data_IF_014577482986
#
_entry.id   IF_014577482986
#
_cell.length_a   1.000
_cell.length_b   1.000
_cell.length_c   1.000
_cell.angle_alpha   90.00
_cell.angle_beta   90.00
_cell.angle_gamma   90.00
#
_symmetry.space_group_name_H-M   'P 1'
#
loop_
_entity.id
_entity.type
_entity.pdbx_description
1 polymer ?
#
# COMPACT_ATOMS: atom_id res chain seq x y z
N UNK A 1 -20.39 45.26 -39.64
CA UNK A 1 -20.75 44.03 -39.78
C UNK A 1 -19.06 43.13 -38.62
N UNK A 2 -19.67 43.05 -37.49
CA UNK A 2 -18.76 42.12 -36.73
C UNK A 2 -19.04 40.90 -36.36
N UNK A 3 -18.91 39.79 -37.28
CA UNK A 3 -18.93 38.17 -37.04
C UNK A 3 -18.69 38.11 -35.83
N UNK A 4 -19.71 37.91 -35.12
CA UNK A 4 -19.30 36.58 -33.53
C UNK A 4 -19.14 35.27 -33.99
N UNK A 5 -17.84 35.01 -33.83
CA UNK A 5 -17.71 33.57 -33.67
C UNK A 5 -17.89 32.84 -32.39
N UNK A 6 -18.75 32.01 -32.68
CA UNK A 6 -19.45 30.92 -31.80
C UNK A 6 -18.26 30.13 -31.62
N UNK A 7 -17.28 30.08 -30.40
CA UNK A 7 -16.64 28.97 -29.64
C UNK A 7 -17.51 28.39 -28.62
N UNK A 8 -18.34 27.71 -29.48
CA UNK A 8 -18.59 26.62 -28.67
C UNK A 8 -17.76 25.23 -28.82
N UNK A 9 -16.32 24.98 -28.29
CA UNK A 9 -16.10 24.06 -27.97
C UNK A 9 -16.87 22.87 -27.13
N UNK A 10 -16.33 21.38 -27.24
CA UNK A 10 -17.01 20.26 -26.36
C UNK A 10 -16.35 20.99 -25.16
N UNK A 11 -15.51 21.11 -24.75
CA UNK A 11 -15.58 21.20 -22.96
C UNK A 11 -16.03 22.47 -23.09
N UNK A 12 -16.61 23.85 -23.57
CA UNK A 12 -17.73 24.58 -22.63
C UNK A 12 -18.76 24.00 -23.21
N UNK A 13 -19.40 22.98 -23.65
CA UNK A 13 -20.69 22.73 -23.41
C UNK A 13 -20.92 21.19 -22.20
N UNK A 14 -19.60 20.65 -21.92
CA UNK A 14 -19.03 19.68 -20.70
C UNK A 14 -19.32 20.67 -19.33
N UNK A 15 -18.72 21.77 -19.28
CA UNK A 15 -19.23 22.81 -17.91
C UNK A 15 -20.74 22.77 -17.80
N UNK A 16 -21.56 22.87 -18.96
CA UNK A 16 -22.81 23.43 -18.84
C UNK A 16 -23.53 22.21 -18.37
N UNK A 17 -23.48 20.93 -18.87
CA UNK A 17 -24.24 19.45 -18.63
C UNK A 17 -23.65 19.30 -17.14
N UNK A 18 -22.93 19.51 -16.87
CA UNK A 18 -22.34 19.23 -14.98
C UNK A 18 -22.02 17.63 -15.09
N UNK A 19 -21.59 17.16 -16.20
CA UNK A 19 -21.00 15.61 -16.35
C UNK A 19 -19.97 16.02 -16.38
N UNK A 20 -19.54 15.71 -15.35
CA UNK A 20 -17.66 15.29 -14.69
C UNK A 20 -17.21 14.04 -15.98
N UNK A 21 -16.65 14.45 -16.64
CA UNK A 21 -16.24 12.20 -16.98
C UNK A 21 -15.57 11.58 -15.66
N UNK A 22 -16.14 10.38 -15.98
CA UNK A 22 -15.27 10.04 -14.80
C UNK A 22 -14.10 9.47 -14.68
N UNK A 23 -13.31 9.70 -13.74
CA UNK A 23 -11.84 10.02 -13.20
C UNK A 23 -11.43 8.71 -14.25
N UNK A 24 -10.40 9.47 -15.41
CA UNK A 24 -9.50 8.46 -16.16
C UNK A 24 -9.32 7.63 -15.11
N UNK A 25 -9.68 5.60 -15.13
CA UNK A 25 -8.63 4.68 -14.39
C UNK A 25 -7.14 4.79 -15.14
N UNK A 26 -6.32 5.54 -14.03
CA UNK A 26 -5.01 5.37 -14.15
C UNK A 26 -4.59 4.18 -14.57
N UNK A 27 -3.78 3.67 -15.38
CA UNK A 27 -3.45 2.40 -15.80
C UNK A 27 -2.20 2.15 -14.42
N UNK A 28 -2.33 1.25 -13.69
CA UNK A 28 -1.36 0.59 -12.45
C UNK A 28 -0.47 -0.07 -13.49
N UNK A 29 0.95 0.49 -12.73
CA UNK A 29 1.98 0.00 -13.65
C UNK A 29 2.37 -1.60 -13.05
N UNK A 30 2.25 -2.52 -13.57
CA UNK A 30 2.50 -3.66 -12.83
C UNK A 30 3.87 -4.01 -12.42
N UNK A 31 3.87 -4.78 -10.75
CA UNK A 31 5.25 -5.02 -10.00
C UNK A 31 5.49 -6.19 -11.25
N UNK A 32 6.56 -6.46 -11.46
CA UNK A 32 7.11 -8.33 -12.29
C UNK A 32 7.46 -8.85 -11.62
N UNK A 33 8.02 -8.84 -10.46
CA UNK A 33 8.52 -9.06 -9.77
C UNK A 33 9.65 -8.03 -8.39
N UNK A 34 9.76 -8.95 -7.09
CA UNK A 34 10.42 -8.27 -6.25
C UNK A 34 11.40 -7.04 -6.41
N UNK A 35 12.71 -7.44 -6.79
CA UNK A 35 13.43 -5.86 -7.06
C UNK A 35 12.95 -4.92 -7.92
N UNK A 36 12.37 -5.32 -9.23
CA UNK A 36 11.00 -4.41 -9.71
C UNK A 36 10.27 -3.42 -9.36
N UNK A 37 9.46 -4.37 -7.89
CA UNK A 37 8.53 -3.56 -7.06
C UNK A 37 9.22 -2.39 -6.35
N UNK A 38 10.08 -2.69 -5.76
CA UNK A 38 11.42 -2.30 -5.18
C UNK A 38 11.70 -0.87 -5.04
N UNK A 39 11.93 -1.51 -6.97
CA UNK A 39 13.03 -0.15 -7.92
C UNK A 39 11.36 1.29 -8.03
N UNK A 40 9.83 0.29 -8.54
CA UNK A 40 9.39 1.35 -8.53
C UNK A 40 8.62 2.29 -7.54
N UNK A 41 8.85 1.64 -6.09
CA UNK A 41 8.57 2.06 -4.76
C UNK A 41 9.42 3.46 -4.52
N UNK A 42 11.04 3.30 -4.97
CA UNK A 42 12.12 3.95 -4.51
C UNK A 42 12.00 4.85 -5.35
N UNK A 43 11.53 4.85 -6.70
CA UNK A 43 11.30 5.72 -8.35
C UNK A 43 10.37 6.62 -7.24
N UNK A 44 8.91 6.10 -6.89
CA UNK A 44 7.94 6.77 -6.71
C UNK A 44 8.11 8.18 -5.39
N UNK A 45 8.88 7.52 -4.20
CA UNK A 45 9.36 8.55 -3.18
C UNK A 45 10.21 9.27 -3.32
N UNK A 46 11.58 8.97 -4.37
CA UNK A 46 12.10 10.02 -4.60
C UNK A 46 11.45 11.51 -5.28
N UNK A 47 10.79 11.03 -6.17
CA UNK A 47 9.52 11.67 -7.27
C UNK A 47 9.06 12.59 -6.53
N UNK A 48 7.96 11.44 -5.30
CA UNK A 48 6.81 12.36 -4.65
C UNK A 48 7.17 12.52 -3.11
N UNK A 49 8.02 12.21 -2.83
CA UNK A 49 8.43 12.19 -1.55
C UNK A 49 8.12 10.82 -0.58
N UNK A 50 7.95 10.61 0.62
CA UNK A 50 7.79 9.39 1.74
C UNK A 50 6.30 9.15 1.89
N UNK A 51 5.47 10.22 1.51
CA UNK A 51 4.20 10.18 1.79
C UNK A 51 3.62 9.68 1.02
N UNK A 52 4.37 9.52 0.07
CA UNK A 52 3.83 9.53 -1.34
C UNK A 52 2.40 8.38 -1.74
N UNK A 53 1.54 8.30 -2.49
CA UNK A 53 0.55 7.38 -3.07
C UNK A 53 0.99 6.39 -4.04
N UNK A 54 0.98 5.45 -3.67
CA UNK A 54 1.53 3.66 -4.54
C UNK A 54 0.72 3.09 -4.82
N UNK A 55 -0.75 3.23 -4.32
CA UNK A 55 -2.00 2.04 -5.28
C UNK A 55 -1.44 2.89 -6.47
N UNK A 56 -0.72 3.65 -7.51
CA UNK A 56 -0.72 3.36 -8.78
C UNK A 56 0.32 2.35 -9.10
N UNK A 57 0.70 1.25 -8.35
CA UNK A 57 1.27 0.10 -8.46
C UNK A 57 0.34 -0.95 -8.44
N UNK A 58 0.54 -2.04 -9.50
CA UNK A 58 -0.15 -3.51 -9.88
C UNK A 58 0.71 -4.63 -8.84
N UNK A 59 0.25 -5.30 -7.51
CA UNK A 59 1.44 -5.80 -7.08
C UNK A 59 0.69 -7.21 -6.53
N UNK A 60 -0.17 -7.70 -7.76
CA UNK A 60 -1.11 -9.13 -7.68
C UNK A 60 0.05 -9.96 -8.19
N UNK A 61 1.02 -9.68 -8.60
CA UNK A 61 2.12 -10.70 -9.08
C UNK A 61 3.36 -11.17 -7.77
N UNK A 62 2.90 -10.64 -6.94
CA UNK A 62 3.74 -10.39 -5.92
C UNK A 62 3.63 -11.66 -4.91
N UNK A 63 4.20 -12.48 -4.83
CA UNK A 63 4.08 -13.66 -3.81
C UNK A 63 5.51 -13.24 -2.36
N UNK A 64 6.51 -12.65 -2.32
CA UNK A 64 7.24 -12.39 -1.42
C UNK A 64 7.53 -10.91 -1.51
N UNK A 65 6.94 -10.77 -0.40
CA UNK A 65 6.97 -8.72 0.07
C UNK A 65 7.90 -9.01 1.31
N UNK A 66 9.03 -9.98 1.92
CA UNK A 66 9.85 -9.81 2.79
C UNK A 66 10.78 -8.45 2.68
N UNK A 67 10.89 -7.92 3.70
CA UNK A 67 11.76 -6.55 3.98
C UNK A 67 11.69 -5.81 2.94
N UNK A 68 10.54 -5.90 2.56
CA UNK A 68 10.10 -4.57 1.29
C UNK A 68 10.37 -3.00 1.18
N UNK A 69 9.72 -2.79 2.86
CA UNK A 69 10.37 -1.06 3.25
C UNK A 69 12.11 -1.51 3.98
N UNK A 70 12.25 -2.40 4.15
CA UNK A 70 13.21 -2.46 4.82
C UNK A 70 14.36 -1.31 4.34
N UNK A 71 15.06 -0.74 4.88
CA UNK A 71 16.30 0.14 4.29
C UNK A 71 16.08 0.72 3.01
N UNK A 72 14.81 0.80 2.52
CA UNK A 72 14.39 1.71 1.64
C UNK A 72 14.22 3.14 2.03
N UNK A 73 13.67 3.17 2.97
CA UNK A 73 14.23 4.97 3.98
C UNK A 73 12.81 4.20 5.13
N UNK A 74 13.68 4.91 6.58
CA UNK A 74 12.68 4.82 7.86
C UNK A 74 11.84 5.47 7.17
N UNK A 75 11.63 6.47 6.57
CA UNK A 75 10.23 7.37 6.88
C UNK A 75 9.33 6.90 5.91
N UNK A 76 8.98 5.93 4.87
CA UNK A 76 7.60 5.52 4.43
C UNK A 76 6.63 5.69 5.06
N UNK A 77 5.96 5.90 4.75
CA UNK A 77 4.58 6.70 5.50
C UNK A 77 3.24 6.47 4.44
N UNK A 78 3.09 6.14 2.94
CA UNK A 78 2.13 6.77 2.19
C UNK A 78 1.41 6.06 1.67
N UNK A 79 0.28 6.11 1.05
CA UNK A 79 -0.90 5.06 0.73
C UNK A 79 -0.65 3.80 0.04
N UNK A 80 -1.17 2.42 0.50
CA UNK A 80 -0.81 1.50 -0.51
C UNK A 80 -2.19 0.63 -0.08
N UNK A 81 -2.96 1.64 0.61
CA UNK A 81 -4.61 0.94 1.20
C UNK A 81 -5.07 -0.40 -0.08
N UNK A 82 -4.91 0.16 -1.35
CA UNK A 82 -5.19 -0.44 -2.57
C UNK A 82 -5.04 -1.46 -2.98
N UNK A 83 -3.30 -1.68 -2.18
CA UNK A 83 -2.90 -3.26 -2.76
C UNK A 83 -3.42 -4.32 -2.64
N UNK A 84 -3.82 -5.04 -3.75
CA UNK A 84 -4.25 -6.45 -3.45
C UNK A 84 -3.43 -7.58 -3.28
N UNK A 85 -2.95 -7.40 -2.03
CA UNK A 85 -1.80 -8.88 -1.75
C UNK A 85 -2.10 -9.84 -1.50
N UNK A 86 -3.41 -10.34 -1.91
CA UNK A 86 -4.20 -11.59 -1.36
C UNK A 86 -3.21 -13.21 -2.56
N UNK A 87 -2.02 -12.38 -3.42
CA UNK A 87 -1.06 -13.64 -3.44
C UNK A 87 0.03 -13.51 -2.62
N UNK A 88 0.43 -12.90 -1.74
CA UNK A 88 1.69 -12.74 -1.16
C UNK A 88 1.59 -13.88 0.23
N UNK A 89 2.58 -14.67 0.18
CA UNK A 89 3.10 -15.76 1.00
C UNK A 89 3.81 -15.24 2.21
N UNK A 90 5.13 -14.44 1.85
CA UNK A 90 5.70 -13.73 2.75
C UNK A 90 5.93 -12.50 3.19
N UNK A 91 5.38 -11.72 4.43
CA UNK A 91 5.70 -10.25 4.76
C UNK A 91 6.93 -9.83 6.03
N UNK A 92 7.25 -11.00 5.92
CA UNK A 92 8.60 -10.96 7.23
C UNK A 92 9.05 -10.04 7.36
N UNK A 93 9.39 -9.03 8.10
CA UNK A 93 10.25 -7.88 8.45
C UNK A 93 9.28 -6.44 7.27
N UNK A 94 8.34 -6.95 6.70
CA UNK A 94 7.99 -6.06 5.84
C UNK A 94 8.05 -4.54 6.44
N UNK A 95 7.62 -4.11 7.38
CA UNK A 95 7.82 -2.65 8.03
C UNK A 95 8.54 -2.53 9.52
N UNK A 96 9.65 -3.79 9.61
CA UNK A 96 10.36 -3.44 10.44
C UNK A 96 10.71 -1.90 10.92
N UNK A 97 11.17 -1.38 11.77
CA UNK A 97 11.89 -0.21 11.71
C UNK A 97 11.64 1.02 11.36
N UNK A 98 9.68 0.90 10.86
CA UNK A 98 9.41 1.81 9.60
C UNK A 98 8.65 3.09 10.02
N UNK A 99 8.23 4.00 9.85
CA UNK A 99 7.57 5.06 9.74
C UNK A 99 6.04 5.07 9.55
N UNK A 100 5.72 4.04 8.83
CA UNK A 100 4.69 3.39 8.41
C UNK A 100 3.03 3.15 9.58
N UNK A 101 2.20 4.12 9.06
CA UNK A 101 1.17 4.06 9.94
C UNK A 101 0.14 4.04 9.19
N UNK A 102 0.23 3.60 7.32
CA UNK A 102 -1.11 3.64 6.69
C UNK A 102 -2.06 2.84 6.88
N UNK A 103 -3.05 2.87 6.35
CA UNK A 103 -4.61 1.67 6.87
C UNK A 103 -3.89 0.55 5.77
N UNK A 104 -4.44 -0.17 6.41
CA UNK A 104 -4.10 -1.98 5.61
C UNK A 104 -5.11 -2.47 6.27
N UNK A 105 -6.01 -2.11 6.93
CA UNK A 105 -7.33 -3.22 7.45
C UNK A 105 -8.05 -3.79 6.55
N UNK A 106 -7.82 -3.34 5.14
CA UNK A 106 -8.89 -4.74 4.28
C UNK A 106 -7.95 -4.78 3.37
N UNK A 107 -6.40 -4.96 3.87
CA UNK A 107 -5.71 -6.39 3.20
C UNK A 107 -6.31 -7.51 3.40
N UNK A 108 -6.53 -8.30 2.28
CA UNK A 108 -6.68 -9.77 1.82
C UNK A 108 -5.12 -10.70 2.56
N UNK A 109 -4.88 -11.03 3.69
CA UNK A 109 -3.74 -11.75 4.10
C UNK A 109 -3.67 -13.24 4.44
N UNK A 110 -5.09 -13.78 4.00
CA UNK A 110 -5.69 -15.46 4.26
C UNK A 110 -4.64 -16.24 3.34
N UNK A 111 -3.45 -16.21 2.72
CA UNK A 111 -2.40 -16.95 1.95
C UNK A 111 -0.92 -16.53 2.86
N UNK A 112 -1.18 -15.83 3.44
CA UNK A 112 0.32 -15.54 4.38
C UNK A 112 0.62 -16.40 4.94
N UNK A 113 1.88 -16.74 5.30
CA UNK A 113 2.92 -18.10 5.85
C UNK A 113 3.68 -17.69 6.77
N UNK A 114 3.86 -16.16 6.49
CA UNK A 114 5.24 -15.74 7.52
C UNK A 114 5.00 -13.75 7.98
N UNK A 115 4.81 -14.27 8.79
CA UNK A 115 5.09 -12.51 9.71
C UNK A 115 5.69 -12.07 10.35
N UNK A 116 6.93 -13.03 10.70
CA UNK A 116 7.66 -12.81 11.44
C UNK A 116 8.29 -11.04 11.73
N UNK A 117 8.68 -10.38 12.55
CA UNK A 117 9.01 -9.01 12.89
C UNK A 117 8.65 -8.04 11.89
N UNK A 118 6.97 -8.57 11.53
CA UNK A 118 6.59 -7.50 10.07
C UNK A 118 6.56 -6.13 10.97
N UNK A 119 6.14 -5.49 12.35
CA UNK A 119 6.06 -4.64 12.05
C UNK A 119 7.10 -4.32 13.74
N UNK A 120 7.94 -4.97 13.84
CA UNK A 120 8.86 -4.72 15.10
C UNK A 120 9.62 -3.64 15.13
N UNK A 121 9.58 -2.99 15.96
CA UNK A 121 9.90 -1.69 16.37
C UNK A 121 9.52 -0.19 15.10
N UNK A 122 8.49 -0.68 14.45
CA UNK A 122 7.68 0.75 14.21
C UNK A 122 6.67 1.25 14.06
N UNK A 123 6.71 2.48 14.04
CA UNK A 123 5.09 2.73 14.04
C UNK A 123 3.60 2.33 14.27
N UNK A 124 3.52 1.62 13.64
CA UNK A 124 1.95 1.08 12.98
C UNK A 124 1.60 0.44 14.71
N UNK A 125 0.13 1.36 13.97
CA UNK A 125 -1.25 1.31 15.63
C UNK A 125 -2.40 0.92 14.71
N UNK A 126 -2.36 0.54 13.63
CA UNK A 126 -3.34 0.36 12.94
C UNK A 126 -4.45 -0.92 13.13
N UNK A 127 -6.03 -0.93 12.96
CA UNK A 127 -6.91 -1.90 13.27
C UNK A 127 -6.57 -2.59 11.98
N UNK A 128 -5.60 -4.14 12.44
CA UNK A 128 -5.52 -5.24 12.00
C UNK A 128 -6.61 -6.45 12.39
N UNK A 129 -7.66 -6.27 13.07
CA UNK A 129 -8.11 -7.15 14.08
C UNK A 129 -9.40 -8.35 13.42
N UNK A 130 -9.25 -8.11 11.64
CA UNK A 130 -10.22 -8.78 11.12
C UNK A 130 -9.27 -9.45 10.19
N UNK A 131 -7.70 -9.61 10.37
CA UNK A 131 -7.31 -10.50 9.51
C UNK A 131 -7.07 -12.23 9.15
N UNK A 132 -7.26 -12.19 8.56
CA UNK A 132 -7.83 -14.17 8.47
C UNK A 132 -6.59 -14.28 8.29
N UNK A 133 -5.32 -15.27 9.54
CA UNK A 133 -4.50 -15.65 10.05
C UNK A 133 -3.96 -16.96 10.23
N UNK A 134 -5.20 -17.21 9.13
CA UNK A 134 -5.47 -19.15 9.58
C UNK A 134 -3.71 -19.84 9.26
N UNK A 135 -3.53 -19.07 7.97
CA UNK A 135 -2.02 -19.77 7.45
C UNK A 135 -0.86 -19.72 8.20
N UNK A 136 -0.67 -18.01 8.85
CA UNK A 136 0.19 -17.91 9.26
C UNK A 136 0.92 -19.43 10.19
N UNK A 137 2.52 -19.65 9.89
CA UNK A 137 2.79 -20.23 10.71
C UNK A 137 3.67 -19.53 12.03
N UNK A 138 4.25 -18.39 11.36
CA UNK A 138 5.64 -17.42 11.69
C UNK A 138 4.95 -16.36 12.35
N UNK A 139 4.81 -16.04 13.52
CA UNK A 139 4.49 -15.08 14.44
C UNK A 139 5.47 -14.17 15.14
N UNK A 140 6.85 -14.75 15.23
CA UNK A 140 7.74 -14.21 15.94
C UNK A 140 8.02 -12.68 16.36
N UNK A 141 8.02 -12.12 17.34
CA UNK A 141 8.17 -11.04 17.54
C UNK A 141 7.64 -10.00 16.76
N UNK A 142 6.56 -10.18 15.86
CA UNK A 142 5.83 -9.47 15.22
C UNK A 142 5.65 -8.31 15.72
N UNK A 143 5.18 -7.88 16.89
CA UNK A 143 5.11 -6.39 17.43
C UNK A 143 5.76 -5.84 18.35
N UNK A 144 7.15 -6.85 18.91
CA UNK A 144 7.92 -6.02 19.37
C UNK A 144 8.29 -5.04 19.11
N UNK A 145 8.70 -4.08 20.25
CA UNK A 145 8.77 -2.50 20.02
C UNK A 145 8.25 -1.56 19.36
N UNK A 146 6.96 -2.38 19.42
CA UNK A 146 5.78 -1.25 18.71
C UNK A 146 4.61 -0.85 19.28
N UNK A 147 3.84 0.27 18.91
CA UNK A 147 2.50 0.84 19.47
C UNK A 147 1.61 -0.34 20.17
N UNK A 148 1.25 -1.27 19.00
CA UNK A 148 0.56 -2.66 19.33
C UNK A 148 1.02 -3.54 20.41
N UNK A 149 2.39 -3.92 21.02
CA UNK A 149 2.94 -4.59 21.55
C UNK A 149 2.12 -4.68 23.20
N UNK A 150 1.44 -5.30 23.61
CA UNK A 150 0.65 -5.19 24.92
C UNK A 150 -0.80 -4.89 24.29
N UNK A 151 -1.31 -4.94 23.30
CA UNK A 151 -2.71 -4.35 22.50
C UNK A 151 -2.61 -5.31 21.40
N UNK A 152 -2.01 -6.37 21.41
CA UNK A 152 -1.74 -7.06 19.96
C UNK A 152 -3.14 -7.90 19.93
N UNK A 153 -3.88 -7.73 18.46
CA UNK A 153 -5.14 -8.63 18.02
C UNK A 153 -5.42 -9.80 18.56
N UNK A 154 -6.34 -10.18 18.73
CA UNK A 154 -6.72 -11.35 19.76
C UNK A 154 -6.18 -12.88 18.87
N UNK A 155 -5.93 -12.15 17.84
CA UNK A 155 -5.39 -14.01 16.94
C UNK A 155 -4.38 -14.24 16.98
N UNK A 156 -3.37 -12.96 17.70
CA UNK A 156 -1.79 -12.95 17.72
C UNK A 156 -1.27 -14.43 18.57
N UNK A 157 0.02 -14.67 18.34
CA UNK A 157 -0.01 -15.91 18.67
C UNK A 157 2.12 -15.65 18.60
N UNK A 158 2.42 -15.20 20.01
CA UNK A 158 4.15 -15.15 19.89
C UNK A 158 4.92 -16.44 20.34
#
# INVERSE_FOLDING_TARGET
MTSWKNNNTLESRRLVEGVLDPPKKTRKVVARDYDHLRQLIKNRMEKRGPNCDLNDIDVRRITDMSYLFYGLTSYFNGDISQWDVSNVKDMRCMFNGSDFNGDISQWDVSNVEDMAYMFKGSDFNGDISQWDVSNVTDMTRMFDNSPLKGKEPSWYRA
#
